data_IF_330005347048
#
_entry.id   IF_330005347048
#
_cell.length_a   1.000
_cell.length_b   1.000
_cell.length_c   1.000
_cell.angle_alpha   90.00
_cell.angle_beta   90.00
_cell.angle_gamma   90.00
#
_symmetry.space_group_name_H-M   'P 1'
#
loop_
_entity.id
_entity.type
_entity.pdbx_description
1 polymer ?
#
# COMPACT_ATOMS: atom_id res chain seq x y z
N UNK A 1 20.05 35.85 19.80
CA UNK A 1 19.19 35.67 20.51
C UNK A 1 17.73 35.12 19.42
N UNK A 2 17.21 35.48 18.08
CA UNK A 2 16.18 35.29 17.41
C UNK A 2 16.01 33.39 16.86
N UNK A 3 17.54 32.82 16.85
CA UNK A 3 17.35 31.61 16.40
C UNK A 3 16.76 30.39 17.54
N UNK A 4 17.49 30.58 18.73
CA UNK A 4 16.94 29.64 19.60
C UNK A 4 14.67 29.42 19.57
N UNK A 5 14.23 30.45 19.81
CA UNK A 5 12.71 30.82 19.65
C UNK A 5 12.19 30.04 18.39
N UNK A 6 12.96 30.40 16.94
CA UNK A 6 12.42 30.20 16.09
C UNK A 6 12.62 28.15 15.93
N UNK A 7 13.67 27.71 16.37
CA UNK A 7 13.86 26.63 16.38
C UNK A 7 12.76 25.78 17.64
N UNK A 8 12.35 26.65 18.68
CA UNK A 8 11.41 25.46 19.66
C UNK A 8 9.69 25.51 18.99
N UNK A 9 9.68 26.57 18.32
CA UNK A 9 8.34 26.88 17.31
C UNK A 9 8.42 25.74 16.57
N UNK A 10 9.22 25.74 15.35
CA UNK A 10 9.37 24.89 14.61
C UNK A 10 9.72 23.45 15.63
N UNK A 11 9.75 22.91 16.11
CA UNK A 11 9.68 21.72 17.09
C UNK A 11 8.57 21.41 17.45
N UNK A 12 7.80 22.55 18.01
CA UNK A 12 6.42 22.53 18.79
C UNK A 12 5.49 22.42 17.46
N UNK A 13 5.77 22.33 16.48
CA UNK A 13 4.64 22.48 15.45
C UNK A 13 4.95 21.23 14.60
N UNK A 14 6.35 20.65 14.74
CA UNK A 14 6.59 19.64 14.01
C UNK A 14 5.74 18.39 15.09
N UNK A 15 6.14 18.55 16.54
CA UNK A 15 5.41 17.81 17.79
C UNK A 15 3.61 17.28 17.49
N UNK A 16 3.18 18.87 16.99
CA UNK A 16 1.46 19.01 17.18
C UNK A 16 0.85 18.21 15.57
N UNK A 17 2.17 18.06 14.59
CA UNK A 17 1.37 17.55 13.31
C UNK A 17 1.96 16.15 13.57
N UNK A 18 2.87 15.52 14.19
CA UNK A 18 2.93 14.15 14.78
C UNK A 18 1.88 13.27 15.49
N UNK A 19 1.49 14.41 16.60
CA UNK A 19 0.23 13.94 17.28
C UNK A 19 -1.18 14.11 16.78
N UNK A 20 -1.26 14.95 15.63
CA UNK A 20 -2.85 15.05 14.56
C UNK A 20 -2.44 13.96 13.82
N UNK A 21 -1.22 13.52 13.47
CA UNK A 21 -0.91 11.98 12.51
C UNK A 21 -0.96 11.10 12.75
N UNK A 22 -0.48 10.92 14.26
CA UNK A 22 -0.49 9.67 14.97
C UNK A 22 -2.01 9.05 15.55
N UNK A 23 -2.92 10.22 15.80
CA UNK A 23 -4.32 10.16 16.38
C UNK A 23 -5.29 9.86 15.35
N UNK A 24 -4.72 10.35 13.99
CA UNK A 24 -5.78 10.40 12.53
C UNK A 24 -5.83 8.66 12.35
N UNK A 25 -4.65 7.63 12.20
CA UNK A 25 -4.22 6.50 12.09
C UNK A 25 -4.67 5.98 12.93
N UNK A 26 -4.40 6.25 14.31
CA UNK A 26 -5.40 5.09 15.14
C UNK A 26 -7.06 5.41 15.31
N UNK A 27 -7.20 6.08 14.94
CA UNK A 27 -9.15 6.30 14.12
C UNK A 27 -9.46 5.48 13.07
N UNK A 28 -8.39 5.74 12.50
CA UNK A 28 -9.11 5.38 11.16
C UNK A 28 -8.65 3.92 11.06
N UNK A 29 -7.75 3.67 11.81
CA UNK A 29 -7.99 1.84 12.47
C UNK A 29 -9.13 1.42 13.02
N UNK A 30 -9.39 2.20 14.42
CA UNK A 30 -10.38 1.85 14.94
C UNK A 30 -11.66 1.95 14.51
N UNK A 31 -11.99 2.91 13.71
CA UNK A 31 -13.35 3.38 13.39
C UNK A 31 -14.01 3.49 11.97
N UNK A 32 -12.53 3.12 11.11
CA UNK A 32 -12.77 3.16 9.58
C UNK A 32 -12.53 4.24 9.04
N UNK A 33 -11.89 4.95 7.74
CA UNK A 33 -11.49 6.04 7.56
C UNK A 33 -12.88 6.79 7.01
N UNK A 34 -14.08 6.36 6.38
CA UNK A 34 -15.10 7.27 5.84
C UNK A 34 -15.54 7.70 7.88
N UNK A 35 -15.89 6.83 8.66
CA UNK A 35 -16.61 6.64 9.85
C UNK A 35 -15.66 7.98 10.67
N UNK A 36 -14.44 9.01 9.92
CA UNK A 36 -13.79 9.32 10.86
C UNK A 36 -13.51 10.98 10.40
N UNK A 37 -14.21 11.69 10.96
CA UNK A 37 -13.71 13.21 10.57
C UNK A 37 -12.60 14.38 11.37
N UNK A 38 -12.13 15.04 10.48
CA UNK A 38 -11.34 16.14 10.83
C UNK A 38 -11.76 16.98 12.25
N UNK A 39 -12.87 16.71 12.27
CA UNK A 39 -13.22 17.29 13.99
C UNK A 39 -12.79 16.45 14.81
N UNK A 40 -12.85 15.32 14.57
CA UNK A 40 -12.74 14.33 15.54
C UNK A 40 -11.83 13.80 16.04
N UNK A 41 -10.43 14.17 15.07
CA UNK A 41 -9.24 14.15 15.34
C UNK A 41 -8.73 15.56 16.15
N UNK A 42 -9.55 16.63 15.72
CA UNK A 42 -8.70 17.74 16.30
C UNK A 42 -9.44 17.12 17.70
N UNK A 43 -10.63 17.07 17.90
CA UNK A 43 -10.76 16.83 19.52
C UNK A 43 -9.97 15.87 20.33
N UNK A 44 -9.48 14.38 19.49
CA UNK A 44 -8.68 13.87 19.85
C UNK A 44 -7.17 14.37 20.93
N UNK A 45 -6.60 15.45 19.79
CA UNK A 45 -5.49 16.31 20.49
C UNK A 45 -5.60 17.73 20.78
N UNK A 46 -6.96 17.33 21.44
CA UNK A 46 -7.37 18.88 21.97
C UNK A 46 -7.06 20.17 21.38
N UNK A 47 -7.25 19.79 19.88
CA UNK A 47 -6.89 21.24 19.24
C UNK A 47 -8.58 21.64 18.71
N UNK A 48 -8.67 22.73 18.16
CA UNK A 48 -9.66 23.21 17.72
C UNK A 48 -9.97 22.87 16.39
N UNK A 49 -10.84 22.37 15.73
CA UNK A 49 -11.18 22.15 14.25
C UNK A 49 -10.23 22.51 13.08
N UNK A 50 -10.60 24.21 13.69
CA UNK A 50 -9.82 25.21 12.38
C UNK A 50 -7.97 25.40 12.49
N UNK A 51 -7.60 24.73 13.60
CA UNK A 51 -6.33 24.61 14.01
C UNK A 51 -5.40 23.85 13.33
N UNK A 52 -6.27 22.26 12.89
CA UNK A 52 -6.33 21.56 11.63
C UNK A 52 -5.38 21.38 10.97
N UNK A 53 -6.49 22.56 10.19
CA UNK A 53 -6.00 22.80 8.71
C UNK A 53 -4.87 22.99 8.60
N UNK A 54 -4.27 23.82 9.75
CA UNK A 54 -2.49 24.03 9.34
C UNK A 54 -1.60 22.91 9.23
N UNK A 55 -1.86 21.84 9.46
CA UNK A 55 -1.45 20.39 9.47
C UNK A 55 -1.84 19.73 8.30
N UNK A 56 -2.90 19.56 8.07
CA UNK A 56 -3.37 18.45 6.90
C UNK A 56 -4.87 19.61 5.85
N UNK A 57 -4.84 19.76 4.97
CA UNK A 57 -5.79 20.45 4.54
C UNK A 57 -7.15 19.91 4.21
N UNK A 58 -7.18 18.07 4.31
CA UNK A 58 -8.21 17.23 4.36
C UNK A 58 -7.64 15.71 5.22
N UNK A 59 -8.61 14.93 4.96
CA UNK A 59 -7.74 13.59 5.41
C UNK A 59 -7.52 12.75 4.44
N UNK A 60 -7.80 13.15 3.09
CA UNK A 60 -6.86 11.82 1.83
C UNK A 60 -5.23 12.53 2.68
N UNK A 61 -5.14 13.92 2.96
CA UNK A 61 -3.81 13.86 2.44
C UNK A 61 -2.63 13.47 4.03
N UNK A 62 -3.42 13.23 4.88
CA UNK A 62 -2.95 12.74 5.96
C UNK A 62 -2.56 11.22 5.35
N UNK A 63 -3.58 10.35 4.61
CA UNK A 63 -3.20 8.93 3.93
C UNK A 63 -2.11 9.14 3.03
N UNK A 64 -2.04 10.16 2.25
CA UNK A 64 -1.32 10.22 1.19
C UNK A 64 0.25 10.35 1.89
N UNK A 65 0.71 11.17 3.05
CA UNK A 65 1.74 11.26 4.04
C UNK A 65 1.79 9.79 4.72
N UNK A 66 0.74 9.01 5.05
CA UNK A 66 1.05 8.15 5.96
C UNK A 66 1.32 6.84 4.54
N UNK A 67 0.80 6.82 3.30
CA UNK A 67 2.03 5.70 1.94
C UNK A 67 3.09 6.41 2.00
N UNK A 68 3.47 7.94 2.01
CA UNK A 68 4.69 8.15 2.16
C UNK A 68 5.64 7.49 2.93
N UNK A 69 5.47 7.21 3.97
CA UNK A 69 5.67 6.48 4.86
C UNK A 69 6.06 4.84 4.99
N UNK A 70 4.58 5.16 4.77
CA UNK A 70 5.30 2.83 4.36
C UNK A 70 5.74 2.68 3.45
N UNK A 71 5.82 3.37 2.22
CA UNK A 71 6.03 2.93 0.90
C UNK A 71 7.88 1.98 0.56
N UNK A 72 8.65 3.04 1.74
CA UNK A 72 10.19 2.62 1.73
C UNK A 72 10.43 0.97 1.93
N UNK A 73 9.80 0.50 3.42
CA UNK A 73 9.90 -0.63 4.01
C UNK A 73 8.51 -1.31 2.76
N UNK A 74 7.79 -1.54 2.23
CA UNK A 74 6.80 -2.21 1.04
C UNK A 74 7.79 -2.26 0.20
N UNK A 75 8.66 -1.45 -0.14
CA UNK A 75 9.57 -1.89 -1.72
C UNK A 75 10.52 -2.42 -0.87
N UNK A 76 11.37 -2.75 0.23
CA UNK A 76 12.37 -3.21 1.12
C UNK A 76 11.97 -4.65 0.98
N UNK A 77 10.58 -4.73 1.36
CA UNK A 77 10.27 -6.16 1.50
C UNK A 77 9.67 -7.06 0.12
N UNK A 78 9.16 -6.37 -1.12
CA UNK A 78 9.03 -7.33 -1.94
C UNK A 78 10.35 -7.07 -2.32
N UNK A 79 11.45 -6.60 -2.79
CA UNK A 79 12.72 -6.99 -2.88
C UNK A 79 13.36 -7.86 -1.98
N UNK A 80 13.14 -7.98 -0.90
CA UNK A 80 13.55 -8.93 -0.36
C UNK A 80 13.11 -9.99 -1.03
N UNK A 81 11.88 -10.42 -1.23
CA UNK A 81 10.63 -11.43 -1.30
C UNK A 81 11.68 -12.35 -2.67
N UNK A 82 11.16 -11.07 -3.63
CA UNK A 82 11.27 -11.61 -5.06
C UNK A 82 12.58 -11.70 -5.32
N UNK A 83 14.07 -10.88 -4.48
CA UNK A 83 15.49 -10.68 -4.83
C UNK A 83 15.92 -12.36 -4.23
N UNK A 84 15.13 -12.83 -3.06
CA UNK A 84 15.09 -13.98 -2.63
C UNK A 84 16.07 -15.49 -3.45
N UNK A 85 16.55 -16.26 -2.32
CA UNK A 85 16.74 -17.18 -3.52
C UNK A 85 16.14 -17.91 -4.06
N UNK A 86 16.14 -19.34 -4.84
CA UNK A 86 15.05 -20.05 -5.53
C UNK A 86 14.71 -19.75 -7.04
N UNK A 87 13.64 -20.37 -7.36
CA UNK A 87 13.16 -20.39 -8.92
C UNK A 87 12.34 -19.18 -9.02
N UNK A 88 12.22 -18.25 -9.49
CA UNK A 88 11.31 -17.03 -10.01
C UNK A 88 9.79 -17.02 -9.50
N UNK A 89 9.74 -18.64 -9.91
CA UNK A 89 8.01 -18.77 -9.23
C UNK A 89 7.90 -19.18 -8.22
N UNK A 90 8.33 -19.61 -7.38
CA UNK A 90 7.96 -20.33 -5.61
C UNK A 90 8.57 -18.55 -5.22
N UNK A 91 9.61 -17.59 -5.46
CA UNK A 91 9.63 -16.40 -5.39
C UNK A 91 8.43 -15.35 -5.34
N UNK A 92 7.62 -15.02 -6.46
CA UNK A 92 6.52 -15.18 -6.61
C UNK A 92 5.76 -15.48 -6.06
N UNK A 93 5.51 -16.59 -5.63
CA UNK A 93 4.39 -17.77 -4.95
C UNK A 93 4.50 -16.63 -3.02
N UNK A 94 5.58 -16.97 -3.52
CA UNK A 94 6.03 -16.43 -1.83
C UNK A 94 5.79 -14.89 -1.44
N UNK A 95 5.73 -13.72 -2.39
CA UNK A 95 5.20 -12.56 -2.29
C UNK A 95 3.89 -12.84 -2.24
N UNK A 96 2.81 -13.55 -3.41
CA UNK A 96 2.01 -13.41 -3.25
C UNK A 96 0.89 -13.81 -1.65
N UNK A 97 1.47 -14.46 -1.46
CA UNK A 97 1.02 -15.38 0.13
C UNK A 97 1.70 -14.31 1.57
N UNK A 98 2.53 -12.95 1.04
CA UNK A 98 3.67 -12.20 2.18
C UNK A 98 2.02 -11.29 1.75
N UNK A 99 1.62 -10.57 0.64
CA UNK A 99 0.64 -9.99 -0.06
C UNK A 99 -0.77 -10.19 0.60
N UNK A 100 -1.38 -11.48 0.97
CA UNK A 100 -1.92 -11.81 1.33
C UNK A 100 -2.43 -11.91 2.76
N UNK A 101 -0.94 -12.36 3.34
CA UNK A 101 -0.91 -11.76 5.41
C UNK A 101 -0.54 -10.09 5.06
N UNK A 102 -0.68 -9.47 4.42
CA UNK A 102 -0.67 -7.80 4.69
C UNK A 102 -2.24 -7.33 4.32
N UNK A 103 -2.98 -8.25 3.43
CA UNK A 103 -4.12 -7.93 3.30
C UNK A 103 -5.29 -7.80 4.46
N UNK A 104 -5.02 -8.47 5.24
CA UNK A 104 -5.37 -8.80 6.67
C UNK A 104 -5.15 -8.02 7.94
N UNK A 105 -3.78 -7.10 7.48
CA UNK A 105 -3.42 -5.95 8.94
C UNK A 105 -4.66 -4.73 8.80
N UNK A 106 -5.03 -3.93 9.46
CA UNK A 106 -5.71 -3.40 9.57
C UNK A 106 -5.61 -2.13 8.80
N UNK A 107 -4.20 -1.66 8.32
CA UNK A 107 -3.25 -0.73 7.73
C UNK A 107 -3.77 -1.14 6.37
N UNK A 108 -3.72 -2.27 5.95
CA UNK A 108 -4.35 -2.83 4.26
C UNK A 108 -5.71 -1.70 3.94
N UNK A 109 -6.44 -1.53 5.12
CA UNK A 109 -7.75 -0.76 4.46
C UNK A 109 -7.41 0.89 4.69
N UNK A 110 -6.31 1.41 4.78
CA UNK A 110 -5.93 2.87 4.28
C UNK A 110 -5.78 2.24 3.16
N UNK A 111 -4.66 1.90 2.45
CA UNK A 111 -4.46 1.78 0.92
C UNK A 111 -5.47 1.22 0.10
N UNK A 112 -6.97 0.87 0.55
CA UNK A 112 -7.74 0.74 -0.17
C UNK A 112 -8.78 2.02 -0.21
N UNK A 113 -8.73 3.06 1.09
CA UNK A 113 -9.18 4.04 1.20
C UNK A 113 -8.36 5.47 0.79
N UNK A 114 -7.32 5.04 0.49
CA UNK A 114 -6.03 6.02 -0.55
C UNK A 114 -6.67 5.96 -1.83
N UNK A 115 -7.17 4.71 -2.39
CA UNK A 115 -6.92 4.25 -3.90
C UNK A 115 -8.78 4.84 -4.09
N UNK A 116 -9.39 4.51 -3.31
CA UNK A 116 -11.05 4.93 -3.22
C UNK A 116 -11.18 7.09 -3.00
N UNK A 117 -10.01 7.49 -2.35
CA UNK A 117 -10.26 8.75 -2.88
C UNK A 117 -9.50 9.34 -3.18
N UNK A 118 -8.80 8.99 -4.56
CA UNK A 118 -7.86 9.17 -5.58
C UNK A 118 -8.90 10.90 -5.97
N UNK A 119 -9.61 11.31 -6.08
CA UNK A 119 -10.68 11.97 -6.23
C UNK A 119 -10.31 13.30 -6.00
N UNK A 120 -9.85 13.24 -4.43
CA UNK A 120 -9.86 14.52 -4.01
C UNK A 120 -8.09 15.36 -4.32
N UNK A 121 -7.40 14.12 -4.76
CA UNK A 121 -5.49 14.56 -5.01
C UNK A 121 -5.85 16.08 -6.17
N UNK A 122 -4.76 16.29 -6.38
CA UNK A 122 -3.75 17.21 -7.37
C UNK A 122 -3.13 16.60 -8.55
N UNK A 123 -3.21 16.82 -9.49
CA UNK A 123 -2.69 15.97 -10.60
C UNK A 123 -1.19 15.81 -10.28
N UNK A 124 -0.42 16.44 -9.16
CA UNK A 124 1.12 16.01 -9.34
C UNK A 124 0.84 15.06 -8.09
N UNK A 125 0.01 15.05 -6.77
CA UNK A 125 -0.11 13.95 -5.86
C UNK A 125 -0.18 12.28 -6.71
N UNK A 126 -1.47 12.37 -7.58
CA UNK A 126 -1.42 11.39 -8.24
C UNK A 126 -0.48 10.68 -9.13
N UNK A 127 -0.05 11.72 -10.01
CA UNK A 127 1.32 11.28 -10.73
C UNK A 127 2.32 10.88 -9.58
N UNK A 128 2.49 11.25 -8.15
CA UNK A 128 3.58 10.51 -7.65
C UNK A 128 2.96 9.52 -7.04
N UNK A 129 1.65 9.21 -7.04
CA UNK A 129 0.91 7.65 -6.19
C UNK A 129 1.06 6.86 -7.27
N UNK A 130 0.99 6.93 -8.48
CA UNK A 130 0.84 6.61 -9.86
C UNK A 130 2.91 5.80 -10.00
N UNK A 131 3.58 6.56 -9.33
CA UNK A 131 5.23 6.40 -9.43
C UNK A 131 5.52 4.96 -7.95
N UNK A 132 5.25 6.19 -6.98
CA UNK A 132 4.94 5.17 -5.77
C UNK A 132 4.60 3.24 -6.29
N UNK A 133 3.30 3.74 -6.58
CA UNK A 133 2.87 1.85 -7.06
C UNK A 133 3.96 1.41 -8.12
N UNK A 134 4.48 1.71 -9.30
CA UNK A 134 5.29 1.07 -10.25
C UNK A 134 6.68 1.21 -9.29
N UNK A 135 7.02 1.46 -8.35
CA UNK A 135 8.25 1.40 -7.41
C UNK A 135 7.82 -0.43 -6.70
N UNK A 136 6.60 -0.04 -5.89
CA UNK A 136 6.45 -1.15 -5.59
C UNK A 136 6.37 -2.49 -6.02
N UNK A 137 6.11 -1.76 -7.34
CA UNK A 137 5.41 -3.36 -9.14
C UNK A 137 7.16 -3.86 -9.44
N UNK A 138 8.03 -2.84 -9.23
CA UNK A 138 9.39 -3.03 -9.81
C UNK A 138 10.14 -4.31 -9.81
N UNK A 139 10.15 -5.08 -8.02
CA UNK A 139 10.92 -6.37 -7.84
C UNK A 139 9.82 -7.07 -8.71
N UNK A 140 8.56 -7.36 -8.52
CA UNK A 140 7.38 -8.13 -9.41
C UNK A 140 7.82 -8.24 -11.03
N UNK A 141 8.26 -6.88 -11.55
CA UNK A 141 8.04 -7.46 -12.60
C UNK A 141 9.65 -7.77 -13.35
N UNK A 142 10.89 -7.76 -12.50
CA UNK A 142 12.13 -8.47 -12.37
C UNK A 142 12.01 -9.75 -12.49
N UNK A 143 11.15 -10.40 -11.17
CA UNK A 143 10.64 -11.69 -10.75
C UNK A 143 9.96 -12.37 -12.44
N UNK A 144 9.29 -11.67 -12.78
CA UNK A 144 8.80 -11.97 -13.97
C UNK A 144 9.05 -11.97 -15.25
N UNK A 145 10.69 -11.42 -15.97
CA UNK A 145 11.35 -11.35 -16.65
C UNK A 145 11.98 -13.01 -16.09
N UNK A 146 12.95 -12.93 -15.13
CA UNK A 146 13.87 -14.39 -14.53
C UNK A 146 12.49 -15.32 -15.18
N UNK A 147 11.44 -15.60 -14.94
CA UNK A 147 10.68 -16.41 -14.90
C UNK A 147 10.10 -16.57 -16.36
N UNK A 148 10.43 -15.88 -17.37
CA UNK A 148 10.51 -15.91 -18.59
C UNK A 148 9.69 -15.26 -19.36
N UNK A 149 8.45 -14.57 -18.60
CA UNK A 149 7.88 -13.52 -19.26
C UNK A 149 8.60 -12.48 -19.89
N UNK A 150 9.37 -12.47 -21.50
CA UNK A 150 10.27 -11.46 -22.01
C UNK A 150 9.70 -9.90 -22.42
N UNK A 151 8.47 -10.20 -23.02
CA UNK A 151 7.39 -9.20 -23.25
C UNK A 151 6.78 -8.33 -22.56
N UNK A 152 7.28 -7.02 -22.68
CA UNK A 152 6.65 -6.05 -21.63
C UNK A 152 4.90 -5.93 -21.14
N UNK A 153 4.83 -5.68 -22.16
CA UNK A 153 2.52 -5.95 -22.43
C UNK A 153 2.74 -6.98 -21.89
N UNK A 154 2.90 -8.29 -21.98
CA UNK A 154 2.49 -9.17 -21.46
C UNK A 154 2.93 -9.09 -19.79
N UNK A 155 3.87 -8.93 -19.33
CA UNK A 155 4.73 -8.35 -17.97
C UNK A 155 3.95 -7.59 -16.89
N UNK A 156 3.01 -6.69 -17.85
CA UNK A 156 2.03 -5.66 -17.41
C UNK A 156 0.86 -6.02 -17.05
N UNK A 157 0.40 -6.81 -18.14
CA UNK A 157 -1.40 -7.56 -17.83
C UNK A 157 -0.79 -8.46 -16.72
N UNK A 158 0.20 -9.63 -16.99
CA UNK A 158 0.34 -10.51 -16.04
C UNK A 158 0.56 -9.62 -14.19
N UNK A 159 0.84 -9.13 -14.04
CA UNK A 159 0.89 -7.98 -12.70
C UNK A 159 0.01 -7.22 -12.32
N UNK A 160 -1.04 -6.73 -13.47
CA UNK A 160 -1.96 -6.28 -13.18
C UNK A 160 -3.50 -7.47 -12.50
N UNK A 161 -3.20 -8.59 -13.48
CA UNK A 161 -4.03 -9.72 -12.71
C UNK A 161 -3.68 -10.02 -11.67
N UNK A 162 -2.47 -10.59 -11.06
CA UNK A 162 -1.62 -10.54 -10.11
C UNK A 162 -2.01 -10.08 -8.42
N UNK A 163 -2.31 -8.90 -9.09
CA UNK A 163 -2.77 -7.53 -8.36
C UNK A 163 -4.16 -7.74 -8.03
N UNK A 164 -4.95 -7.84 -8.85
CA UNK A 164 -6.46 -7.71 -8.83
C UNK A 164 -6.96 -9.11 -8.07
N UNK A 165 -5.95 -10.31 -8.12
CA UNK A 165 -6.19 -11.46 -7.45
C UNK A 165 -5.84 -11.08 -6.57
N UNK A 166 -4.86 -10.62 -5.88
CA UNK A 166 -4.23 -10.37 -4.36
C UNK A 166 -5.29 -9.61 -3.88
N UNK A 167 -5.99 -8.24 -4.49
CA UNK A 167 -7.11 -7.81 -3.75
C UNK A 167 -8.53 -8.75 -3.43
N UNK A 168 -8.92 -9.32 -3.95
CA UNK A 168 -9.91 -10.04 -4.26
C UNK A 168 -9.68 -11.00 -3.12
N UNK A 169 -8.42 -11.89 -3.37
CA UNK A 169 -8.36 -12.74 -2.07
C UNK A 169 -8.29 -12.29 -1.04
N UNK A 170 -7.53 -11.12 -0.81
CA UNK A 170 -7.12 -10.63 0.49
C UNK A 170 -8.36 -9.77 0.99
N UNK A 171 -9.21 -9.14 0.32
CA UNK A 171 -10.60 -9.00 1.03
C UNK A 171 -11.27 -9.66 1.72
N UNK A 172 -11.43 -11.19 1.06
CA UNK A 172 -11.80 -12.16 1.55
C UNK A 172 -11.49 -12.38 2.91
N UNK A 173 -10.33 -12.95 2.61
CA UNK A 173 -9.53 -13.31 3.66
C UNK A 173 -9.62 -12.14 5.31
N UNK A 174 -9.58 -10.86 4.90
CA UNK A 174 -10.04 -10.07 6.07
C UNK A 174 -11.35 -9.94 6.37
N UNK A 175 -12.50 -10.41 5.47
CA UNK A 175 -13.65 -11.07 5.85
C UNK A 175 -13.67 -12.06 6.68
N UNK A 176 -12.87 -13.32 7.02
CA UNK A 176 -12.74 -14.02 7.27
C UNK A 176 -12.18 -14.10 8.77
N UNK A 177 -10.92 -12.95 8.85
CA UNK A 177 -10.48 -13.06 10.08
C UNK A 177 -9.31 -13.60 10.11
N UNK A 178 -9.26 -14.23 8.80
CA UNK A 178 -8.52 -15.91 8.82
C UNK A 178 -7.94 -15.89 7.07
N UNK A 179 -6.59 -16.62 7.34
CA UNK A 179 -6.26 -17.40 6.11
C UNK A 179 -7.63 -18.42 5.60
N UNK A 180 -7.64 -18.32 4.52
CA UNK A 180 -8.73 -19.29 3.90
C UNK A 180 -7.77 -20.26 2.69
N UNK A 181 -7.28 -21.56 3.38
CA UNK A 181 -6.62 -22.51 1.75
C UNK A 181 -7.36 -22.71 1.15
N UNK A 182 -9.01 -23.02 0.89
CA UNK A 182 -9.45 -23.05 -0.44
C UNK A 182 -9.12 -21.62 -1.45
N UNK A 183 -8.65 -20.55 -0.63
CA UNK A 183 -8.82 -19.47 -1.59
C UNK A 183 -7.11 -19.48 -1.89
N UNK A 184 -6.19 -19.58 -1.17
CA UNK A 184 -5.42 -19.66 -1.43
C UNK A 184 -4.46 -20.30 -2.65
N UNK A 185 -5.30 -22.02 -2.76
CA UNK A 185 -5.15 -23.00 -3.70
C UNK A 185 -5.75 -22.06 -5.07
N UNK A 186 -7.07 -21.82 -4.85
CA UNK A 186 -7.09 -21.09 -5.66
C UNK A 186 -6.13 -19.92 -6.60
N UNK A 187 -6.08 -19.26 -5.93
CA UNK A 187 -4.54 -18.30 -6.06
C UNK A 187 -3.53 -18.89 -6.58
N UNK A 188 -3.04 -19.64 -6.31
CA UNK A 188 -1.66 -21.11 -7.06
C UNK A 188 -2.19 -21.96 -8.39
N UNK A 189 -3.66 -22.08 -8.37
CA UNK A 189 -4.34 -22.65 -9.53
C UNK A 189 -3.57 -21.11 -10.70
N UNK A 190 -4.27 -19.78 -10.40
CA UNK A 190 -4.31 -18.97 -11.85
C UNK A 190 -3.22 -18.83 -11.78
N UNK A 191 -1.84 -18.50 -10.79
CA UNK A 191 -0.34 -18.46 -10.75
C UNK A 191 0.13 -19.80 -12.04
N UNK A 192 -0.19 -20.93 -11.94
CA UNK A 192 -0.05 -21.95 -12.49
C UNK A 192 -0.68 -21.52 -14.14
N UNK A 193 -2.06 -20.84 -14.49
CA UNK A 193 -2.11 -20.40 -15.49
C UNK A 193 -1.59 -19.16 -15.92
N UNK A 194 -1.03 -18.23 -15.58
CA UNK A 194 -0.17 -16.92 -15.53
C UNK A 194 1.13 -17.43 -16.36
N UNK A 195 2.03 -18.40 -15.45
CA UNK A 195 3.24 -18.16 -15.80
C UNK A 195 3.91 -19.58 -16.17
N UNK A 196 3.09 -20.59 -16.43
CA UNK A 196 3.26 -22.27 -17.09
C UNK A 196 2.60 -22.27 -17.98
N UNK A 197 1.50 -21.22 -18.89
CA UNK A 197 0.92 -21.83 -20.05
C UNK A 197 1.60 -21.17 -21.49
N UNK A 198 2.95 -21.58 -21.36
CA UNK A 198 3.41 -21.70 -23.06
C UNK A 198 3.71 -22.65 -23.28
N UNK A 199 2.60 -23.43 -24.27
CA UNK A 199 3.22 -24.22 -25.13
C UNK A 199 4.56 -23.97 -25.51
N UNK A 200 6.01 -25.41 -25.40
CA UNK A 200 6.78 -24.92 -25.92
C UNK A 200 6.95 -25.02 -26.99
N UNK A 201 7.67 -23.53 -27.59
CA UNK A 201 8.22 -23.83 -29.33
C UNK A 201 9.27 -24.57 -29.59
N UNK A 202 8.35 -25.36 -30.24
CA UNK A 202 8.65 -26.46 -31.26
C UNK A 202 8.80 -25.24 -32.95
N UNK A 203 10.53 -25.27 -32.23
CA UNK A 203 11.61 -24.58 -34.10
C UNK A 203 12.36 -25.30 -34.45
#
# INVERSE_FOLDING_TARGET
MPRIQADSVAEHVARQEAAVFDAALRLFVERGYAGVSLGDIAAEVGLARNSLYRYFPDKVHILLRWFRAELPAQVERATAVLGGEGRPRARIEAWVDDQLDYARRPEHDLIVALAEATGDLEPEELAELADSHRQVLAPLDAALVEAGLADADERGAVADLLGGLVIAAGQREARLGAADPEVRAQVGRALDGLLGGRPGGTG
#
